data_IF_920717259459
#
_entry.id   IF_920717259459
#
_cell.length_a   1.000
_cell.length_b   1.000
_cell.length_c   1.000
_cell.angle_alpha   90.00
_cell.angle_beta   90.00
_cell.angle_gamma   90.00
#
_symmetry.space_group_name_H-M   'P 1'
#
loop_
_entity.id
_entity.type
_entity.pdbx_description
1 polymer ?
#
# COMPACT_ATOMS: atom_id res chain seq x y z
N UNK A 1 8.20 -18.32 7.21
CA UNK A 1 8.67 -19.61 5.77
C UNK A 1 10.11 -20.16 5.95
N UNK A 2 10.46 -20.82 5.24
CA UNK A 2 11.77 -21.69 4.96
C UNK A 2 11.97 -20.97 4.01
N UNK A 3 13.79 -20.72 3.90
CA UNK A 3 14.58 -20.18 3.05
C UNK A 3 14.13 -20.09 1.64
N UNK A 4 13.85 -21.56 1.25
CA UNK A 4 13.41 -22.23 0.03
C UNK A 4 12.09 -21.11 -0.34
N UNK A 5 11.34 -20.92 0.22
CA UNK A 5 9.58 -20.15 -0.36
C UNK A 5 10.33 -19.14 -0.14
N UNK A 6 10.88 -18.58 0.53
CA UNK A 6 11.30 -16.96 0.71
C UNK A 6 12.15 -16.59 -0.93
N UNK A 7 12.96 -17.58 -1.28
CA UNK A 7 13.68 -17.35 -2.75
C UNK A 7 12.84 -17.37 -3.56
N UNK A 8 11.50 -18.01 -3.10
CA UNK A 8 10.64 -18.23 -4.35
C UNK A 8 9.65 -16.83 -4.36
N UNK A 9 9.33 -16.63 -3.61
CA UNK A 9 8.14 -15.10 -2.81
C UNK A 9 8.39 -13.55 -3.33
N UNK A 10 10.27 -13.77 -3.18
CA UNK A 10 11.08 -12.46 -3.60
C UNK A 10 10.74 -12.35 -4.92
N UNK A 11 11.23 -12.77 -5.96
CA UNK A 11 11.00 -12.27 -7.38
C UNK A 11 9.80 -12.14 -7.74
N UNK A 12 9.04 -12.88 -7.13
CA UNK A 12 7.52 -12.33 -7.76
C UNK A 12 6.80 -11.65 -6.98
N UNK A 13 7.33 -11.26 -6.03
CA UNK A 13 6.87 -9.94 -5.53
C UNK A 13 7.44 -8.90 -5.86
N UNK A 14 8.55 -8.95 -6.21
CA UNK A 14 9.74 -7.74 -6.76
C UNK A 14 8.67 -7.37 -8.26
N UNK A 15 8.36 -8.71 -9.02
CA UNK A 15 7.81 -8.46 -10.43
C UNK A 15 6.43 -7.79 -10.27
N UNK A 16 5.51 -8.22 -9.19
CA UNK A 16 4.05 -7.67 -8.60
C UNK A 16 4.53 -5.78 -8.29
N UNK A 17 5.75 -5.46 -8.22
CA UNK A 17 5.84 -3.79 -7.51
C UNK A 17 6.58 -3.72 -8.42
N UNK A 18 6.65 -4.54 -9.74
CA UNK A 18 7.55 -3.53 -10.84
C UNK A 18 9.01 -3.08 -10.54
N UNK A 19 9.70 -3.86 -10.05
CA UNK A 19 11.17 -3.52 -9.35
C UNK A 19 11.90 -4.48 -9.28
N UNK A 20 11.53 -5.28 -10.83
CA UNK A 20 12.67 -6.95 -10.80
C UNK A 20 13.74 -6.44 -11.00
N UNK A 21 14.39 -5.43 -11.64
CA UNK A 21 15.58 -4.65 -11.94
C UNK A 21 15.95 -4.14 -11.10
N UNK A 22 15.06 -3.85 -9.75
CA UNK A 22 16.31 -3.78 -8.60
C UNK A 22 16.32 -4.19 -7.76
N UNK A 23 16.19 -5.71 -7.77
CA UNK A 23 16.58 -6.94 -6.67
C UNK A 23 18.08 -6.54 -6.18
N UNK A 24 19.18 -5.99 -6.58
CA UNK A 24 20.30 -5.97 -5.94
C UNK A 24 20.86 -4.27 -5.87
N UNK A 25 19.92 -3.52 -5.52
CA UNK A 25 20.01 -1.90 -5.53
C UNK A 25 19.63 -1.84 -3.84
N UNK A 26 21.01 -0.68 -3.56
CA UNK A 26 20.33 -0.77 -1.84
C UNK A 26 19.70 0.85 -1.92
N UNK A 27 18.87 0.53 -0.77
CA UNK A 27 17.33 1.39 -0.64
C UNK A 27 18.17 2.96 -0.80
N UNK A 28 19.06 3.43 -0.50
CA UNK A 28 19.44 4.50 -0.89
C UNK A 28 19.52 5.09 -2.52
N UNK A 29 19.71 4.39 -3.23
CA UNK A 29 20.01 4.50 -4.73
C UNK A 29 18.40 4.12 -5.34
N UNK A 30 17.07 4.26 -4.21
CA UNK A 30 16.11 4.25 -4.67
C UNK A 30 15.24 5.74 -4.63
N UNK A 31 14.14 5.85 -5.60
CA UNK A 31 13.26 6.78 -5.64
C UNK A 31 12.62 6.54 -4.39
N UNK A 32 11.81 7.65 -3.71
CA UNK A 32 10.65 7.44 -2.88
C UNK A 32 9.81 6.54 -2.68
N UNK A 33 9.37 6.60 -4.12
CA UNK A 33 7.90 5.70 -5.14
C UNK A 33 8.69 4.04 -4.67
N UNK A 34 10.47 4.22 -5.31
CA UNK A 34 10.49 2.69 -4.95
C UNK A 34 10.77 2.50 -3.98
N UNK A 35 11.02 3.34 -3.15
CA UNK A 35 11.70 2.74 -1.39
C UNK A 35 10.22 2.12 -1.34
N UNK A 36 8.99 2.95 -1.63
CA UNK A 36 7.94 2.64 -0.70
C UNK A 36 7.40 1.48 -1.01
N UNK A 37 7.72 0.81 -2.68
CA UNK A 37 7.07 -0.32 -3.15
C UNK A 37 8.26 -1.60 -2.68
N UNK A 38 9.89 -1.24 -2.34
CA UNK A 38 10.24 -2.11 -1.90
C UNK A 38 9.83 -2.44 -0.31
N UNK A 39 9.38 -1.03 0.29
CA UNK A 39 8.72 -2.24 1.75
C UNK A 39 7.36 -2.52 1.41
N UNK A 40 5.76 -2.15 0.35
CA UNK A 40 5.17 -3.35 0.30
C UNK A 40 5.61 -4.94 -0.31
N UNK A 41 6.84 -5.23 -1.04
CA UNK A 41 7.23 -6.22 -1.14
C UNK A 41 8.06 -7.06 -0.23
N UNK A 42 8.82 -6.56 0.83
CA UNK A 42 8.74 -6.84 2.19
C UNK A 42 7.41 -7.48 2.90
N UNK A 43 6.77 -6.65 2.83
CA UNK A 43 5.75 -7.25 3.83
C UNK A 43 5.01 -8.00 2.97
N UNK A 44 5.08 -8.41 1.75
CA UNK A 44 4.16 -9.16 1.17
C UNK A 44 4.99 -10.70 1.08
N UNK A 45 6.00 -10.79 1.31
CA UNK A 45 6.90 -12.18 0.82
C UNK A 45 6.76 -13.22 1.88
N UNK A 46 6.08 -12.78 3.40
CA UNK A 46 5.44 -14.13 3.72
C UNK A 46 3.82 -14.23 3.63
N UNK A 47 3.21 -13.59 2.75
CA UNK A 47 1.93 -13.52 1.98
C UNK A 47 0.68 -13.56 2.72
N UNK A 48 1.06 -12.41 3.81
CA UNK A 48 0.07 -11.88 5.07
C UNK A 48 -1.62 -11.77 4.14
N UNK A 49 -2.12 -12.54 5.69
CA UNK A 49 -3.58 -11.91 5.19
C UNK A 49 -4.25 -10.77 5.33
N UNK A 50 -3.53 -9.87 5.97
CA UNK A 50 -3.49 -7.99 6.02
C UNK A 50 -2.44 -7.61 6.15
N UNK A 51 -2.53 -6.01 5.66
CA UNK A 51 -1.65 -5.46 5.44
C UNK A 51 -2.50 -4.10 5.84
N UNK A 52 -0.91 -3.55 6.57
CA UNK A 52 -1.23 -2.54 7.20
C UNK A 52 -0.41 -1.03 6.60
N UNK A 53 -0.59 0.10 5.92
CA UNK A 53 -0.35 0.99 5.80
C UNK A 53 -0.42 2.25 6.25
N UNK A 54 0.66 3.09 7.00
CA UNK A 54 0.59 4.09 7.09
C UNK A 54 1.38 5.41 6.40
N UNK A 55 0.72 6.27 6.04
CA UNK A 55 0.64 7.28 4.93
C UNK A 55 1.55 6.72 4.27
N UNK A 56 1.38 5.93 3.16
CA UNK A 56 1.29 5.22 2.22
C UNK A 56 2.01 5.91 0.80
N UNK A 57 1.74 7.50 0.62
CA UNK A 57 1.98 8.43 -0.46
C UNK A 57 2.24 9.29 0.15
N UNK A 58 2.88 9.72 1.68
CA UNK A 58 3.37 10.48 2.07
C UNK A 58 4.87 10.97 1.25
N UNK A 59 4.57 12.57 1.12
CA UNK A 59 5.68 13.01 0.65
C UNK A 59 5.93 12.51 -1.10
N UNK A 60 5.25 11.90 -1.54
CA UNK A 60 5.52 11.27 -2.85
C UNK A 60 4.59 12.63 -4.22
N UNK A 61 5.10 12.72 -5.02
CA UNK A 61 4.65 13.48 -6.15
C UNK A 61 3.01 13.11 -6.55
N UNK A 62 1.65 13.85 -7.28
CA UNK A 62 0.67 13.19 -7.29
C UNK A 62 0.76 11.71 -8.03
N UNK A 63 1.57 11.64 -9.00
CA UNK A 63 1.23 10.86 -10.07
C UNK A 63 2.51 9.55 -9.70
N UNK A 64 3.28 9.42 -8.54
CA UNK A 64 3.74 8.42 -8.10
C UNK A 64 2.48 8.06 -6.97
N UNK A 65 2.15 8.88 -6.51
CA UNK A 65 0.75 8.58 -4.95
C UNK A 65 0.13 7.98 -5.60
N UNK A 66 -0.55 8.25 -6.91
CA UNK A 66 -1.76 7.14 -7.31
C UNK A 66 -1.12 5.67 -8.07
N UNK A 67 0.13 5.97 -8.50
CA UNK A 67 0.64 4.69 -8.43
C UNK A 67 1.09 3.78 -7.74
N UNK A 68 1.14 4.21 -6.66
CA UNK A 68 1.18 3.16 -5.28
C UNK A 68 0.09 2.90 -4.54
N UNK A 69 -1.05 3.50 -4.74
CA UNK A 69 -2.66 3.30 -4.41
C UNK A 69 -3.18 1.99 -5.54
N UNK A 70 -2.88 2.60 -6.65
CA UNK A 70 -3.07 1.14 -7.93
C UNK A 70 -2.74 0.18 -7.50
N UNK A 71 -1.24 0.02 -7.02
CA UNK A 71 -0.78 -1.54 -6.44
C UNK A 71 -1.15 -1.74 -5.17
N UNK A 72 -1.78 -0.89 -4.57
CA UNK A 72 -2.69 -1.15 -3.01
C UNK A 72 -3.74 -1.96 -3.39
N UNK A 73 -4.39 -1.36 -4.41
CA UNK A 73 -5.68 -1.94 -5.14
C UNK A 73 -5.32 -3.16 -5.22
N UNK A 74 -4.43 -3.33 -6.15
CA UNK A 74 -3.58 -4.50 -6.80
C UNK A 74 -3.88 -5.88 -5.90
N UNK A 75 -3.06 -5.12 -4.82
CA UNK A 75 -3.11 -6.25 -3.53
C UNK A 75 -4.25 -6.28 -2.97
N UNK A 76 -5.61 -5.58 -2.61
CA UNK A 76 -6.10 -6.05 -2.03
C UNK A 76 -7.05 -7.01 -3.43
N UNK A 77 -7.02 -6.80 -4.22
CA UNK A 77 -7.69 -7.45 -5.39
C UNK A 77 -7.35 -8.91 -5.54
N UNK A 78 -6.05 -9.05 -5.18
CA UNK A 78 -5.37 -10.79 -4.73
C UNK A 78 -5.67 -11.41 -3.26
N UNK A 79 -6.50 -10.80 -2.74
CA UNK A 79 -6.93 -11.47 -1.38
C UNK A 79 -6.34 -10.82 -0.16
N UNK A 80 -5.45 -9.93 -0.38
CA UNK A 80 -4.82 -9.46 0.89
C UNK A 80 -6.16 -8.04 1.56
N UNK A 81 -6.13 -7.74 3.12
CA UNK A 81 -7.07 -7.41 3.09
C UNK A 81 -6.40 -5.97 3.62
N UNK A 82 -6.30 -4.74 3.12
CA UNK A 82 -5.45 -3.63 3.43
C UNK A 82 -6.48 -2.78 4.14
N UNK A 83 -5.26 -2.11 5.26
CA UNK A 83 -5.95 -1.07 6.16
C UNK A 83 -4.79 0.47 5.96
N UNK A 84 -5.44 1.12 5.57
CA UNK A 84 -4.94 2.21 4.58
C UNK A 84 -5.14 3.49 5.98
N UNK A 85 -3.68 3.90 7.04
CA UNK A 85 -4.00 5.28 7.60
C UNK A 85 -3.37 6.71 6.64
N UNK A 86 -4.12 7.27 6.51
CA UNK A 86 -3.97 8.69 5.76
C UNK A 86 -4.98 10.19 5.64
N UNK A 87 -4.29 10.97 5.87
CA UNK A 87 -5.10 12.27 5.58
C UNK A 87 -5.21 12.68 3.92
N UNK A 88 -4.90 11.96 2.90
CA UNK A 88 -5.16 12.32 1.96
C UNK A 88 -6.21 12.20 1.13
N UNK A 89 -7.38 13.33 1.31
CA UNK A 89 -8.80 13.28 1.40
C UNK A 89 -9.44 13.11 0.19
N UNK A 90 -8.24 13.68 -1.00
CA UNK A 90 -8.60 13.43 -2.15
C UNK A 90 -8.20 11.89 -2.79
N UNK A 91 -7.56 11.50 -2.41
CA UNK A 91 -6.69 9.84 -2.36
C UNK A 91 -8.38 9.08 -1.96
N UNK A 92 -8.46 8.95 -0.89
CA UNK A 92 -9.85 8.73 -0.01
C UNK A 92 -10.86 8.82 -0.49
N UNK A 93 -11.01 9.86 -1.11
CA UNK A 93 -12.74 10.24 -2.04
C UNK A 93 -12.60 9.47 -3.21
N UNK A 94 -11.12 9.23 -3.96
CA UNK A 94 -11.41 8.31 -5.47
C UNK A 94 -10.88 7.30 -5.38
N UNK A 95 -10.97 6.54 -3.86
CA UNK A 95 -10.47 4.66 -4.19
C UNK A 95 -12.00 4.38 -4.10
N UNK A 96 -12.74 5.15 -3.34
CA UNK A 96 -14.71 4.51 -3.24
C UNK A 96 -14.23 3.80 -2.21
N UNK A 97 -13.47 3.27 -1.02
CA UNK A 97 -13.47 2.28 -0.06
C UNK A 97 -14.32 2.62 0.93
N UNK A 98 -14.14 1.68 2.29
CA UNK A 98 -14.76 2.17 3.36
C UNK A 98 -13.89 2.86 3.71
N UNK A 99 -14.42 4.16 4.59
CA UNK A 99 -13.57 4.95 5.04
C UNK A 99 -13.70 5.13 6.99
N UNK A 100 -13.17 4.69 7.45
CA UNK A 100 -13.47 5.03 9.28
C UNK A 100 -12.27 6.53 9.78
N UNK A 101 -13.57 7.26 10.34
CA UNK A 101 -12.97 8.23 10.37
C UNK A 101 -12.54 8.80 12.20
N UNK A 102 -11.30 8.98 12.65
CA UNK A 102 -11.00 8.85 13.76
C UNK A 102 -10.17 10.55 14.32
N UNK A 103 -11.37 10.85 15.84
CA UNK A 103 -10.60 12.08 15.94
C UNK A 103 -10.59 11.82 17.39
N UNK A 104 -9.64 12.28 18.07
CA UNK A 104 -9.51 12.39 19.51
C UNK A 104 -9.53 10.83 19.85
N UNK A 105 -9.02 9.58 19.49
CA UNK A 105 -9.19 8.49 19.84
C UNK A 105 -10.45 7.87 19.34
N UNK A 106 -11.78 8.31 18.63
CA UNK A 106 -13.13 8.26 18.96
C UNK A 106 -13.60 7.95 17.11
N UNK A 107 -14.18 6.72 17.22
CA UNK A 107 -14.48 6.73 15.55
C UNK A 107 -15.79 7.59 15.97
N UNK A 108 -15.44 8.64 14.44
CA UNK A 108 -16.69 9.48 14.12
C UNK A 108 -17.62 9.37 13.24
N UNK A 109 -17.21 8.58 12.29
CA UNK A 109 -17.95 7.92 11.26
C UNK A 109 -17.15 6.69 10.51
N UNK A 110 -18.12 5.93 9.93
CA UNK A 110 -17.95 4.76 9.16
C UNK A 110 -18.81 4.76 8.12
N UNK A 111 -18.22 4.66 6.80
CA UNK A 111 -18.65 5.27 5.64
C UNK A 111 -18.11 4.63 4.51
N UNK A 112 -19.09 3.83 3.38
CA UNK A 112 -18.81 3.43 2.43
C UNK A 112 -18.94 4.79 1.58
N UNK A 113 -17.64 4.53 0.40
CA UNK A 113 -17.33 5.78 -0.67
C UNK A 113 -17.31 6.69 -1.01
N UNK A 114 -16.08 7.17 0.65
CA UNK A 114 -15.43 8.02 0.39
C UNK A 114 -15.19 9.31 1.76
N UNK A 115 -14.49 10.05 1.74
CA UNK A 115 -14.07 10.66 2.96
C UNK A 115 -14.93 12.16 3.57
N UNK A 116 -15.84 12.23 2.64
CA UNK A 116 -16.88 13.16 2.90
C UNK A 116 -18.28 13.05 2.28
N UNK A 117 -18.50 11.68 2.24
CA UNK A 117 -19.27 10.99 1.67
C UNK A 117 -20.42 11.35 2.74
N UNK A 118 -21.88 12.19 2.10
CA UNK A 118 -22.94 12.09 3.00
C UNK A 118 -24.00 11.17 2.70
N UNK A 119 -23.95 9.91 4.11
CA UNK A 119 -25.11 9.44 3.65
C UNK A 119 -26.13 9.39 3.41
#
# INVERSE_FOLDING_TARGET
ATPKHIRRQVPMVLAMVGLSDKANVYPNELSGGEQQRVALARALVNNPSMLIADEPTGNLDPDTAWDIMRLLNEINLRGTTLVVATHAKDIVDKMNKRVIRIENGNIISDKKGGYDSEA
#
